data_IF_187361021567
#
_entry.id   IF_187361021567
#
_cell.length_a   1.000
_cell.length_b   1.000
_cell.length_c   1.000
_cell.angle_alpha   90.00
_cell.angle_beta   90.00
_cell.angle_gamma   90.00
#
_symmetry.space_group_name_H-M   'P 1'
#
loop_
_entity.id
_entity.type
_entity.pdbx_description
1 polymer ?
#
# COMPACT_ATOMS: atom_id res chain seq x y z
N UNK A 1 -11.35 -24.28 -6.37
CA UNK A 1 -11.97 -23.32 -6.72
C UNK A 1 -11.39 -23.21 -7.76
N UNK A 2 -12.15 -23.08 -8.97
CA UNK A 2 -12.12 -22.66 -10.26
C UNK A 2 -11.14 -21.00 -10.67
N UNK A 3 -10.50 -20.56 -11.85
CA UNK A 3 -10.12 -19.83 -12.18
C UNK A 3 -11.30 -18.33 -11.80
N UNK A 4 -12.23 -19.10 -12.97
CA UNK A 4 -13.30 -17.55 -13.55
C UNK A 4 -13.92 -17.43 -11.95
N UNK A 5 -13.75 -18.55 -11.18
CA UNK A 5 -14.46 -18.22 -9.74
C UNK A 5 -14.33 -17.37 -9.08
N UNK A 6 -12.30 -17.81 -8.52
CA UNK A 6 -11.85 -16.40 -7.76
C UNK A 6 -11.90 -15.20 -8.80
N UNK A 7 -11.51 -15.31 -9.62
CA UNK A 7 -11.73 -13.81 -10.77
C UNK A 7 -13.09 -13.39 -10.86
N UNK A 8 -14.21 -13.92 -10.54
CA UNK A 8 -15.18 -12.67 -10.43
C UNK A 8 -15.28 -12.29 -9.06
N UNK A 9 -14.90 -13.15 -7.82
CA UNK A 9 -14.75 -12.92 -6.35
C UNK A 9 -13.74 -11.97 -5.64
N UNK A 10 -12.88 -11.39 -7.43
CA UNK A 10 -11.88 -10.93 -6.82
C UNK A 10 -12.46 -9.29 -7.61
N UNK A 11 -13.28 -9.24 -8.59
CA UNK A 11 -14.40 -8.18 -9.03
C UNK A 11 -15.09 -7.87 -8.15
N UNK A 12 -15.94 -8.89 -7.39
CA UNK A 12 -16.96 -8.28 -6.96
C UNK A 12 -16.23 -7.57 -5.29
N UNK A 13 -15.08 -7.96 -5.19
CA UNK A 13 -14.62 -7.78 -3.56
C UNK A 13 -13.78 -6.29 -3.84
N UNK A 14 -13.15 -5.80 -5.02
CA UNK A 14 -13.10 -5.24 -5.49
C UNK A 14 -14.22 -3.71 -5.88
N UNK A 15 -15.21 -4.24 -6.41
CA UNK A 15 -16.65 -3.46 -6.87
C UNK A 15 -16.74 -3.08 -5.55
N UNK A 16 -17.02 -3.69 -4.03
CA UNK A 16 -17.67 -3.74 -3.26
C UNK A 16 -16.62 -2.65 -2.31
N UNK A 17 -15.28 -2.76 -2.31
CA UNK A 17 -14.47 -1.60 -2.05
C UNK A 17 -14.47 -0.30 -2.57
N UNK A 18 -14.90 -0.28 -3.88
CA UNK A 18 -14.93 0.90 -4.70
C UNK A 18 -15.96 1.41 -4.19
N UNK A 19 -17.16 1.23 -4.57
CA UNK A 19 -18.32 1.65 -4.24
C UNK A 19 -18.84 2.03 -2.70
N UNK A 20 -17.93 1.49 -1.82
CA UNK A 20 -18.18 1.53 -0.58
C UNK A 20 -17.37 3.04 -0.38
N UNK A 21 -16.31 3.12 -0.99
CA UNK A 21 -15.27 4.35 -0.90
C UNK A 21 -16.31 5.71 -1.57
N UNK A 22 -17.10 4.93 -2.75
CA UNK A 22 -17.81 6.28 -3.36
C UNK A 22 -18.56 6.72 -2.49
N UNK A 23 -19.40 6.12 -2.21
CA UNK A 23 -20.38 6.26 -1.38
C UNK A 23 -20.57 7.31 -0.40
N UNK A 24 -18.89 6.89 0.74
CA UNK A 24 -18.73 7.62 1.24
C UNK A 24 -17.67 8.96 1.36
N UNK A 25 -17.91 9.29 0.05
CA UNK A 25 -16.89 10.33 -0.75
C UNK A 25 -16.54 11.65 0.17
N UNK A 26 -18.04 12.03 0.81
CA UNK A 26 -18.05 13.24 1.52
C UNK A 26 -17.17 13.13 2.74
N UNK A 27 -16.92 11.81 3.11
CA UNK A 27 -15.72 11.79 4.31
C UNK A 27 -14.33 11.23 3.88
N UNK A 28 -14.14 12.17 2.89
CA UNK A 28 -13.01 12.10 1.92
C UNK A 28 -12.86 10.99 1.32
N UNK A 29 -13.22 9.98 1.31
CA UNK A 29 -13.38 8.22 1.55
C UNK A 29 -12.98 7.66 -0.39
N UNK A 30 -13.13 9.07 -1.40
CA UNK A 30 -12.86 8.87 -2.48
C UNK A 30 -11.40 9.05 -2.59
N UNK A 31 -10.67 9.10 -2.21
CA UNK A 31 -9.15 8.82 -2.28
C UNK A 31 -8.59 8.12 -2.75
N UNK A 32 -7.21 8.22 -3.64
CA UNK A 32 -6.73 6.75 -4.47
C UNK A 32 -6.08 6.13 -3.05
N UNK A 33 -5.40 6.69 -2.09
CA UNK A 33 -4.85 6.15 -0.99
C UNK A 33 -6.07 5.29 -0.06
N UNK A 34 -6.67 5.87 0.04
CA UNK A 34 -8.05 4.86 1.11
C UNK A 34 -8.60 3.75 -0.28
N UNK A 35 -8.96 4.07 -1.66
CA UNK A 35 -9.32 3.10 -2.11
C UNK A 35 -8.62 1.64 -2.68
N UNK A 36 -7.26 2.03 -2.95
CA UNK A 36 -6.05 1.27 -2.64
C UNK A 36 -6.31 0.50 -1.46
N UNK A 37 -6.07 1.36 -0.29
CA UNK A 37 -6.33 0.30 1.10
C UNK A 37 -7.26 -0.48 1.14
N UNK A 38 -8.45 -0.29 0.89
CA UNK A 38 -9.56 -1.34 1.26
C UNK A 38 -9.87 -2.10 0.07
N UNK A 39 -9.35 -1.91 -1.15
CA UNK A 39 -9.12 -3.36 -2.05
C UNK A 39 -8.00 -3.96 -1.48
N UNK A 40 -7.07 -3.32 -1.27
CA UNK A 40 -5.54 -4.74 -0.81
C UNK A 40 -6.52 -5.65 0.42
N UNK A 41 -7.48 -4.40 1.76
CA UNK A 41 -7.82 -5.22 2.56
C UNK A 41 -9.02 -6.48 1.91
N UNK A 42 -9.72 -5.70 1.16
CA UNK A 42 -10.90 -7.24 0.50
C UNK A 42 -10.07 -8.35 -0.23
N UNK A 43 -8.99 -8.04 -0.97
CA UNK A 43 -8.35 -9.02 -1.90
C UNK A 43 -7.43 -9.80 -0.64
N UNK A 44 -7.00 -9.65 0.13
CA UNK A 44 -6.42 -10.18 1.50
C UNK A 44 -7.39 -11.26 2.26
N UNK A 45 -8.15 -10.76 2.07
CA UNK A 45 -9.84 -11.88 2.63
C UNK A 45 -10.40 -12.66 1.83
N UNK A 46 -9.91 -13.22 0.79
CA UNK A 46 -9.90 -14.09 0.05
C UNK A 46 -8.47 -14.47 -0.43
N UNK A 47 -7.71 -14.97 0.56
CA UNK A 47 -6.75 -15.85 0.63
C UNK A 47 -5.59 -15.28 0.01
N UNK A 48 -4.23 -15.38 0.65
CA UNK A 48 -2.87 -15.27 -0.04
C UNK A 48 -2.31 -16.52 -0.79
N UNK A 49 -2.25 -17.71 -0.37
CA UNK A 49 -2.27 -18.77 -0.86
C UNK A 49 -3.47 -19.38 -2.06
N UNK A 50 -2.62 -19.69 -2.62
CA UNK A 50 -3.80 -20.00 -4.68
C UNK A 50 -3.56 -21.15 -4.83
N UNK A 51 -4.36 -22.24 -5.34
CA UNK A 51 -4.16 -23.66 -6.20
C UNK A 51 -5.53 -23.66 -6.63
N UNK A 52 -5.74 -23.04 -7.75
CA UNK A 52 -6.81 -23.23 -8.78
C UNK A 52 -7.07 -24.69 -9.29
N UNK A 53 -8.47 -25.13 -9.85
CA UNK A 53 -8.24 -26.07 -10.84
C UNK A 53 -7.94 -25.93 -11.96
N UNK A 54 -6.46 -27.05 -12.75
CA UNK A 54 -6.10 -27.07 -13.52
C UNK A 54 -4.51 -26.21 -13.56
N UNK A 55 -4.69 -25.22 -12.48
CA UNK A 55 -3.52 -24.92 -12.27
C UNK A 55 -2.16 -25.87 -11.96
N UNK A 56 -1.11 -26.14 -12.68
CA UNK A 56 0.09 -26.56 -12.96
C UNK A 56 0.83 -26.19 -11.77
N UNK A 57 0.98 -25.12 -10.55
CA UNK A 57 1.85 -24.49 -9.84
C UNK A 57 0.57 -23.83 -9.03
N UNK A 58 1.70 -23.96 -7.45
CA UNK A 58 0.81 -22.93 -6.41
C UNK A 58 1.45 -21.78 -6.56
N UNK A 59 0.26 -21.10 -5.99
CA UNK A 59 0.88 -19.26 -5.60
C UNK A 59 0.84 -18.79 -4.17
N UNK A 60 1.41 -18.21 -4.18
CA UNK A 60 1.35 -17.27 -2.77
C UNK A 60 1.59 -15.61 -3.21
N UNK A 61 1.00 -14.72 -2.91
CA UNK A 61 1.22 -13.31 -3.33
C UNK A 61 0.88 -12.39 -1.80
N UNK A 62 1.48 -11.73 -1.64
CA UNK A 62 1.88 -10.69 -0.81
C UNK A 62 1.51 -9.13 -1.56
N UNK A 63 0.29 -8.48 -1.17
CA UNK A 63 0.34 -6.53 -1.71
C UNK A 63 0.61 -5.50 -1.15
N UNK A 64 1.31 -4.63 -1.28
CA UNK A 64 1.59 -3.94 -0.96
C UNK A 64 1.49 -2.44 -1.81
N UNK A 65 1.02 -1.32 -0.70
CA UNK A 65 1.38 0.14 -1.08
C UNK A 65 2.74 0.62 -0.75
N UNK A 66 3.29 1.40 -1.94
CA UNK A 66 4.84 1.46 -2.14
C UNK A 66 4.68 2.81 -1.22
N UNK A 67 5.73 3.31 -0.96
CA UNK A 67 5.72 4.83 -0.51
C UNK A 67 7.30 5.24 -0.90
N UNK A 68 7.25 6.69 -1.13
CA UNK A 68 8.61 7.76 -1.15
C UNK A 68 9.54 6.85 -2.51
N UNK A 69 10.68 6.95 -2.78
CA UNK A 69 11.44 6.52 -3.91
C UNK A 69 11.28 5.07 -4.55
N UNK A 70 10.49 4.21 -4.11
CA UNK A 70 10.19 2.80 -4.95
C UNK A 70 8.65 2.83 -5.70
N UNK A 71 7.85 4.17 -4.80
CA UNK A 71 6.71 4.85 -5.22
C UNK A 71 6.68 5.45 -6.33
N UNK A 72 7.78 6.43 -6.46
CA UNK A 72 8.29 6.94 -7.19
C UNK A 72 8.58 6.52 -8.52
N UNK A 73 9.53 5.50 -8.51
CA UNK A 73 9.76 4.35 -9.65
C UNK A 73 8.63 3.41 -10.54
N UNK A 74 8.10 2.90 -8.94
CA UNK A 74 7.44 1.52 -9.75
C UNK A 74 5.79 1.77 -9.76
N UNK A 75 5.56 2.83 -9.17
CA UNK A 75 4.05 2.65 -8.89
C UNK A 75 3.69 2.83 -7.62
N UNK A 76 2.27 3.02 -7.27
CA UNK A 76 1.59 3.19 -6.00
C UNK A 76 1.37 1.82 -5.48
N UNK A 77 1.62 0.56 -5.99
CA UNK A 77 1.29 -0.98 -5.29
C UNK A 77 2.39 -1.46 -5.99
N UNK A 78 2.51 -2.42 -5.49
CA UNK A 78 3.66 -3.95 -5.51
C UNK A 78 2.96 -5.36 -5.01
N UNK A 79 2.48 -6.05 -6.12
CA UNK A 79 1.84 -7.47 -5.59
C UNK A 79 3.40 -8.35 -5.80
N UNK A 80 3.92 -9.00 -4.60
CA UNK A 80 4.95 -10.17 -4.73
C UNK A 80 4.30 -11.27 -4.76
N UNK A 81 4.83 -12.11 -5.57
CA UNK A 81 4.10 -13.48 -5.80
C UNK A 81 5.06 -14.46 -6.02
N UNK A 82 5.26 -15.14 -4.75
CA UNK A 82 5.94 -16.72 -4.89
C UNK A 82 5.19 -17.84 -5.69
N UNK A 83 5.96 -18.36 -6.81
CA UNK A 83 5.71 -19.28 -7.31
C UNK A 83 6.58 -20.84 -7.92
N UNK A 84 5.79 -21.67 -7.08
CA UNK A 84 6.26 -23.20 -7.04
C UNK A 84 6.41 -23.66 -8.18
N UNK A 85 7.78 -24.20 -8.75
CA UNK A 85 7.50 -25.24 -9.83
C UNK A 85 7.42 -26.31 -9.61
N UNK A 86 7.99 -26.95 -7.89
CA UNK A 86 8.78 -27.98 -7.51
C UNK A 86 7.85 -27.75 -6.27
N UNK A 87 8.26 -28.95 -5.60
CA UNK A 87 7.88 -29.06 -3.49
C UNK A 87 8.70 -27.99 -3.00
N UNK A 88 9.78 -28.05 -3.89
CA UNK A 88 11.19 -27.40 -3.13
C UNK A 88 11.93 -26.40 -4.18
N UNK A 89 11.51 -26.14 -4.73
CA UNK A 89 11.70 -24.76 -6.08
C UNK A 89 10.55 -23.86 -6.30
N UNK A 90 11.09 -22.94 -5.80
CA UNK A 90 10.00 -21.95 -6.40
C UNK A 90 10.89 -20.21 -7.09
N UNK A 91 10.05 -19.71 -7.61
CA UNK A 91 10.31 -18.48 -8.23
C UNK A 91 9.77 -17.20 -7.87
N UNK A 92 10.43 -15.89 -7.28
CA UNK A 92 9.65 -14.99 -6.51
C UNK A 92 9.26 -13.60 -8.02
N UNK A 93 8.57 -13.10 -8.30
CA UNK A 93 7.87 -12.31 -9.27
C UNK A 93 7.74 -10.64 -8.13
N UNK A 94 7.91 -9.87 -9.01
CA UNK A 94 6.76 -8.53 -8.66
C UNK A 94 6.23 -8.08 -9.78
N UNK A 95 4.77 -7.69 -9.51
CA UNK A 95 3.52 -6.83 -10.17
C UNK A 95 3.74 -5.63 -9.82
N UNK A 96 3.74 -4.21 -10.35
CA UNK A 96 3.95 -2.84 -10.28
C UNK A 96 1.64 -2.45 -10.72
N UNK A 97 1.51 -1.39 -9.90
CA UNK A 97 0.58 -0.39 -10.47
C UNK A 97 0.59 0.68 -9.97
N UNK A 98 0.27 1.75 -11.14
CA UNK A 98 0.35 3.00 -10.56
C UNK A 98 -1.44 3.40 -10.67
N UNK A 99 -2.12 3.87 -9.40
CA UNK A 99 -3.23 3.78 -8.97
C UNK A 99 -4.13 5.29 -9.42
N UNK A 100 -4.97 5.41 -10.47
CA UNK A 100 -5.63 6.55 -10.53
C UNK A 100 -7.22 6.90 -10.28
N UNK A 101 -7.98 7.48 -9.67
CA UNK A 101 -9.32 7.71 -9.55
C UNK A 101 -9.95 8.44 -10.56
N UNK A 102 -11.51 8.17 -11.32
CA UNK A 102 -12.00 9.01 -11.85
C UNK A 102 -12.15 10.23 -10.93
N UNK A 103 -12.33 11.74 -11.29
CA UNK A 103 -12.35 13.04 -11.08
C UNK A 103 -14.11 13.17 -11.51
N UNK A 104 -14.67 13.78 -10.69
CA UNK A 104 -16.22 14.27 -11.33
C UNK A 104 -16.51 15.80 -10.97
N UNK A 105 -17.74 15.98 -11.69
CA UNK A 105 -17.84 17.83 -11.13
C UNK A 105 -19.14 17.14 -10.17
N UNK A 106 -19.39 18.55 -9.18
CA UNK A 106 -21.12 18.44 -8.30
C UNK A 106 -22.04 17.72 -8.91
N UNK A 107 -22.34 17.76 -10.79
CA UNK A 107 -23.84 16.72 -11.33
C UNK A 107 -23.52 15.37 -11.37
N UNK A 108 -22.26 14.90 -10.73
CA UNK A 108 -21.23 13.47 -10.70
C UNK A 108 -20.89 13.25 -12.19
N UNK A 109 -20.75 14.21 -13.22
CA UNK A 109 -20.30 13.99 -14.58
C UNK A 109 -18.94 13.81 -14.47
N UNK A 110 -18.42 12.62 -15.26
CA UNK A 110 -16.93 12.41 -14.89
C UNK A 110 -16.01 13.82 -15.87
N UNK A 111 -14.97 14.14 -15.49
CA UNK A 111 -14.26 15.01 -15.59
C UNK A 111 -12.80 14.06 -15.90
N UNK A 112 -12.70 13.28 -16.07
CA UNK A 112 -11.30 12.20 -16.61
C UNK A 112 -10.85 11.91 -15.36
N UNK A 113 -8.98 11.38 -15.84
CA UNK A 113 -8.24 10.79 -14.38
C UNK A 113 -6.87 11.79 -14.37
N UNK A 114 -7.84 13.07 -13.85
CA UNK A 114 -6.80 14.66 -13.83
C UNK A 114 -5.72 14.61 -13.02
N UNK A 115 -5.32 13.44 -12.38
CA UNK A 115 -4.20 13.33 -11.31
C UNK A 115 -3.13 12.73 -12.30
N UNK A 116 -3.38 12.04 -13.35
CA UNK A 116 -2.11 11.31 -14.42
C UNK A 116 -1.59 12.77 -14.61
N UNK A 117 -0.40 12.19 -14.86
CA UNK A 117 0.52 13.69 -14.94
C UNK A 117 1.84 12.76 -16.19
N UNK A 118 2.01 13.54 -17.18
CA UNK A 118 2.67 12.92 -18.14
C UNK A 118 4.43 12.41 -17.75
N UNK A 119 4.82 13.41 -16.95
CA UNK A 119 6.63 12.85 -15.97
C UNK A 119 6.50 11.96 -15.62
N UNK A 120 5.08 11.47 -14.53
CA UNK A 120 5.21 10.78 -13.86
C UNK A 120 4.95 9.61 -14.49
N UNK A 121 4.39 9.48 -15.87
CA UNK A 121 3.86 8.30 -17.03
C UNK A 121 5.48 7.84 -17.58
N UNK A 122 6.25 9.22 -17.92
CA UNK A 122 7.46 9.07 -18.68
C UNK A 122 8.63 7.98 -17.33
N UNK A 123 8.36 8.27 -16.49
CA UNK A 123 9.28 7.34 -15.36
C UNK A 123 8.66 6.45 -15.09
N UNK A 124 7.48 6.18 -15.08
CA UNK A 124 7.02 4.70 -14.79
C UNK A 124 6.81 3.52 -16.17
N UNK A 125 6.94 4.51 -17.09
CA UNK A 125 7.19 3.75 -18.52
C UNK A 125 8.79 2.93 -18.38
N UNK A 126 9.65 3.93 -17.86
CA UNK A 126 10.99 2.53 -17.21
C UNK A 126 10.70 1.71 -16.52
N UNK A 127 9.96 1.82 -15.77
CA UNK A 127 9.59 0.28 -15.16
C UNK A 127 9.47 -0.90 -15.84
N UNK A 128 9.80 -2.11 -15.69
CA UNK A 128 9.50 -3.35 -15.85
C UNK A 128 8.07 -3.59 -15.36
N UNK A 129 6.81 -4.00 -16.03
CA UNK A 129 5.97 -4.38 -15.79
C UNK A 129 5.00 -3.57 -14.38
N UNK A 130 5.11 -2.37 -14.61
CA UNK A 130 4.08 -1.30 -14.14
C UNK A 130 2.94 -0.93 -15.47
N UNK A 131 1.89 -1.05 -14.73
CA UNK A 131 0.30 -0.85 -15.69
C UNK A 131 -0.16 -0.08 -14.68
N UNK A 132 -1.37 0.71 -15.51
CA UNK A 132 -2.36 1.70 -14.80
C UNK A 132 -3.21 1.22 -14.53
N UNK A 133 -3.49 1.16 -12.81
CA UNK A 133 -5.13 1.18 -12.35
C UNK A 133 -5.96 2.22 -12.50
N UNK A 134 -6.82 1.53 -12.77
CA UNK A 134 -8.12 2.77 -12.91
C UNK A 134 -9.30 2.91 -11.91
N UNK A 135 -9.64 3.68 -11.25
CA UNK A 135 -10.94 3.38 -10.63
C UNK A 135 -12.28 4.35 -11.23
N UNK A 136 -13.16 3.76 -11.11
CA UNK A 136 -13.99 4.69 -11.97
C UNK A 136 -15.43 4.17 -11.65
N UNK A 137 -16.50 4.80 -10.74
CA UNK A 137 -17.77 4.36 -10.64
C UNK A 137 -18.79 5.45 -11.69
N UNK A 138 -19.46 4.73 -12.71
CA UNK A 138 -20.58 5.64 -13.65
C UNK A 138 -21.81 5.15 -12.73
N UNK A 139 -21.91 6.42 -11.98
CA UNK A 139 -23.43 6.56 -11.08
C UNK A 139 -24.64 6.07 -12.16
N UNK A 140 -24.60 6.65 -13.31
CA UNK A 140 -25.38 7.07 -13.91
C UNK A 140 -25.83 5.38 -14.43
N UNK A 141 -24.90 4.41 -15.15
CA UNK A 141 -25.25 3.56 -15.49
C UNK A 141 -24.76 2.63 -13.97
N UNK A 142 -25.09 2.99 -13.01
CA UNK A 142 -24.74 2.10 -11.27
C UNK A 142 -23.48 0.64 -11.51
N UNK A 143 -22.40 1.05 -12.18
CA UNK A 143 -21.15 0.15 -12.02
C UNK A 143 -20.30 0.71 -11.84
N UNK A 144 -19.16 0.14 -11.27
CA UNK A 144 -18.19 0.16 -10.76
C UNK A 144 -17.10 -0.72 -11.54
N UNK A 145 -16.04 0.05 -12.12
CA UNK A 145 -14.86 -0.50 -12.65
C UNK A 145 -13.64 -0.31 -11.57
N UNK A 146 -12.50 -1.45 -12.03
CA UNK A 146 -11.12 -1.50 -12.04
C UNK A 146 -11.04 -2.03 -12.70
N UNK A 147 -10.04 -1.02 -14.03
CA UNK A 147 -9.11 -1.62 -14.78
C UNK A 147 -7.87 -1.92 -15.05
N UNK A 148 -7.14 -2.71 -15.60
CA UNK A 148 -5.77 -2.68 -15.92
C UNK A 148 -5.57 -2.15 -16.96
N UNK A 149 -4.77 -0.99 -17.30
CA UNK A 149 -4.43 -0.13 -18.47
C UNK A 149 -3.04 -0.28 -18.59
N UNK A 150 -2.09 -1.02 -19.86
CA UNK A 150 -0.73 -0.63 -20.24
C UNK A 150 -0.02 0.77 -19.78
N UNK A 151 0.74 0.68 -19.09
CA UNK A 151 1.15 2.48 -18.97
C UNK A 151 1.67 2.67 -20.39
N UNK A 152 2.19 2.37 -21.59
CA UNK A 152 2.17 2.51 -22.57
C UNK A 152 1.55 3.32 -22.87
N UNK A 153 0.18 2.83 -23.10
CA UNK A 153 -0.94 3.47 -23.94
C UNK A 153 -1.71 4.69 -23.15
N UNK A 154 -1.27 4.40 -21.58
CA UNK A 154 -1.67 5.68 -21.20
C UNK A 154 -1.10 7.01 -21.78
N UNK A 155 -0.01 6.73 -21.88
CA UNK A 155 1.56 7.54 -21.77
C UNK A 155 1.13 7.89 -23.54
N UNK A 156 1.08 7.23 -24.25
CA UNK A 156 0.81 7.66 -25.64
C UNK A 156 -0.58 8.35 -26.20
N UNK A 157 -1.45 8.20 -24.87
CA UNK A 157 -2.29 8.73 -25.26
C UNK A 157 -2.56 10.34 -24.25
N UNK A 158 -1.81 10.28 -23.01
CA UNK A 158 -1.88 11.80 -21.99
C UNK A 158 -1.66 12.74 -22.75
N UNK A 159 -2.14 13.25 -23.58
CA UNK A 159 -2.34 14.42 -23.73
C UNK A 159 -3.64 15.34 -22.90
N UNK A 160 -3.66 16.41 -22.12
CA UNK A 160 -4.23 16.82 -21.06
C UNK A 160 -5.92 16.83 -21.33
N UNK A 161 -5.93 16.99 -22.68
CA UNK A 161 -7.25 17.35 -23.07
C UNK A 161 -8.31 15.96 -22.93
N UNK A 162 -7.30 14.93 -23.86
CA UNK A 162 -7.80 13.71 -23.15
C UNK A 162 -7.75 12.69 -22.50
N UNK A 163 -7.55 13.09 -21.46
CA UNK A 163 -7.57 12.88 -20.25
C UNK A 163 -8.55 13.34 -19.30
N UNK A 164 -8.84 14.94 -19.69
CA UNK A 164 -9.51 15.33 -19.00
C UNK A 164 -11.29 14.52 -19.70
N UNK A 165 -11.62 14.86 -20.94
CA UNK A 165 -12.22 14.59 -22.22
C UNK A 165 -13.07 13.54 -22.06
N UNK A 166 -11.96 12.37 -21.93
CA UNK A 166 -12.42 11.21 -22.64
C UNK A 166 -11.69 10.31 -21.89
N UNK A 167 -11.69 10.70 -20.54
CA UNK A 167 -10.74 9.50 -19.77
C UNK A 167 -10.94 8.00 -19.77
N UNK A 168 -12.62 8.08 -19.77
CA UNK A 168 -13.35 6.94 -19.69
C UNK A 168 -12.70 5.54 -20.61
N UNK A 169 -12.22 6.16 -21.80
CA UNK A 169 -12.06 5.47 -22.98
C UNK A 169 -10.89 4.75 -22.58
N UNK A 170 -10.28 4.85 -21.58
CA UNK A 170 -8.73 4.71 -21.33
C UNK A 170 -9.18 3.15 -20.72
N UNK A 171 -10.39 2.68 -19.87
CA UNK A 171 -10.96 1.13 -19.90
C UNK A 171 -11.36 0.50 -20.92
N UNK A 172 -11.61 1.22 -21.91
CA UNK A 172 -11.64 0.09 -23.07
C UNK A 172 -10.17 -0.24 -23.75
N UNK A 173 -9.50 0.22 -23.33
CA UNK A 173 -7.85 0.01 -24.19
C UNK A 173 -7.54 -1.02 -23.17
N UNK A 174 -7.51 -1.01 -21.71
CA UNK A 174 -6.98 -2.04 -20.49
C UNK A 174 -8.13 -3.62 -20.80
N UNK A 175 -8.33 -3.90 -19.34
CA UNK A 175 -8.41 -5.15 -19.31
C UNK A 175 -9.41 -5.25 -17.64
N UNK A 176 -10.37 -6.09 -17.31
CA UNK A 176 -10.35 -5.84 -15.54
C UNK A 176 -9.34 -6.02 -14.90
N UNK A 177 -9.25 -5.66 -13.99
CA UNK A 177 -7.96 -5.64 -13.06
C UNK A 177 -7.81 -7.05 -12.42
N UNK A 178 -9.07 -7.25 -11.83
CA UNK A 178 -9.35 -9.06 -11.71
C UNK A 178 -8.64 -9.98 -12.70
N UNK A 179 -8.65 -9.76 -14.23
CA UNK A 179 -7.94 -11.23 -15.02
C UNK A 179 -6.79 -10.71 -14.74
N UNK A 180 -6.16 -9.23 -15.06
CA UNK A 180 -4.75 -9.08 -14.98
C UNK A 180 -4.00 -9.68 -14.03
N UNK A 181 -4.63 -9.42 -12.41
CA UNK A 181 -4.04 -9.79 -11.72
C UNK A 181 -3.67 -11.30 -11.09
N UNK A 182 -4.95 -12.17 -12.17
CA UNK A 182 -4.84 -13.81 -12.47
C UNK A 182 -3.75 -13.80 -13.40
N UNK A 183 -3.74 -13.35 -13.92
CA UNK A 183 -2.54 -13.88 -15.10
C UNK A 183 -1.13 -13.51 -14.18
N UNK A 184 -0.85 -12.28 -13.33
CA UNK A 184 0.67 -12.32 -11.98
C UNK A 184 0.20 -13.19 -11.13
N UNK A 185 -0.72 -13.84 -10.84
CA UNK A 185 -0.53 -15.04 -9.90
C UNK A 185 -0.44 -16.35 -10.48
N UNK A 186 -0.54 -16.19 -12.10
CA UNK A 186 0.29 -17.49 -13.39
C UNK A 186 1.47 -17.34 -13.34
N UNK A 187 2.13 -15.99 -12.87
CA UNK A 187 3.69 -15.60 -13.45
C UNK A 187 3.46 -15.06 -14.55
N UNK A 188 2.59 -14.46 -15.39
CA UNK A 188 2.54 -13.52 -16.35
C UNK A 188 2.50 -12.20 -15.92
N UNK A 189 3.71 -11.49 -16.62
CA UNK A 189 3.94 -10.09 -16.72
C UNK A 189 4.05 -9.79 -15.05
N UNK A 190 5.13 -10.62 -14.84
CA UNK A 190 6.51 -10.41 -13.70
C UNK A 190 7.00 -9.78 -13.78
N UNK A 191 8.00 -9.16 -12.85
CA UNK A 191 9.22 -8.64 -12.79
C UNK A 191 9.73 -9.74 -12.33
N UNK A 192 10.44 -10.53 -12.51
CA UNK A 192 11.79 -11.70 -12.06
C UNK A 192 13.19 -10.88 -11.59
N UNK A 193 13.06 -10.08 -11.67
CA UNK A 193 14.60 -9.58 -10.82
C UNK A 193 14.64 -9.69 -9.92
N UNK A 194 15.68 -10.09 -9.01
CA UNK A 194 15.94 -10.76 -7.50
C UNK A 194 15.96 -9.21 -7.05
N UNK A 195 16.90 -8.05 -7.46
CA UNK A 195 16.76 -6.78 -7.16
C UNK A 195 15.92 -6.19 -6.64
N UNK A 196 14.28 -6.13 -7.64
CA UNK A 196 13.63 -5.41 -7.86
C UNK A 196 12.75 -6.05 -6.37
N UNK A 197 12.20 -7.56 -6.65
CA UNK A 197 11.75 -8.36 -5.63
C UNK A 197 12.26 -8.09 -4.05
N UNK A 198 13.28 -8.14 -4.26
CA UNK A 198 13.93 -7.82 -2.59
C UNK A 198 13.97 -6.24 -2.16
N UNK A 199 13.97 -5.19 -3.26
CA UNK A 199 13.85 -3.59 -2.95
C UNK A 199 12.13 -3.78 -2.31
N UNK A 200 11.68 -4.29 -2.88
CA UNK A 200 9.86 -4.34 -2.09
C UNK A 200 9.96 -4.71 -0.68
N UNK A 201 10.61 -6.03 -0.80
CA UNK A 201 10.53 -6.88 0.86
C UNK A 201 11.41 -6.22 1.73
N UNK A 202 12.51 -5.17 1.45
CA UNK A 202 13.59 -4.77 2.29
C UNK A 202 12.38 -3.28 2.69
N UNK A 203 11.94 -2.31 1.91
CA UNK A 203 11.15 -1.43 2.51
C UNK A 203 10.28 -1.52 3.45
N UNK A 204 9.48 -3.32 3.34
CA UNK A 204 8.52 -3.39 4.31
C UNK A 204 9.39 -3.84 5.40
N UNK A 205 10.08 -4.66 5.53
CA UNK A 205 10.88 -5.42 6.92
C UNK A 205 11.32 -4.30 7.44
N UNK A 206 12.34 -3.65 6.92
CA UNK A 206 12.34 -2.10 7.49
C UNK A 206 11.45 -0.53 8.48
N UNK A 207 10.00 -1.42 7.90
CA UNK A 207 9.12 0.09 8.18
C UNK A 207 8.41 -0.78 8.90
N UNK A 208 8.59 -2.07 9.75
CA UNK A 208 7.43 -2.65 10.86
C UNK A 208 8.14 -2.51 12.40
N UNK A 209 9.34 -2.05 11.79
CA UNK A 209 10.11 -1.76 13.45
C UNK A 209 8.93 -0.58 14.41
N UNK A 210 8.33 -0.50 15.22
CA UNK A 210 7.38 0.36 15.72
C UNK A 210 8.43 1.58 16.17
N UNK A 211 8.42 2.92 15.66
CA UNK A 211 8.76 3.69 16.14
C UNK A 211 8.36 4.23 17.58
N UNK A 212 7.42 4.02 17.96
CA UNK A 212 6.94 3.80 19.49
C UNK A 212 6.21 2.98 19.93
N UNK A 213 6.42 2.59 20.76
CA UNK A 213 5.05 1.53 21.38
C UNK A 213 4.93 2.10 22.63
N UNK A 214 3.22 2.59 22.63
CA UNK A 214 2.59 2.60 23.63
C UNK A 214 2.03 1.56 24.40
N UNK A 215 2.95 1.46 26.44
CA UNK A 215 1.62 0.44 26.56
C UNK A 215 1.48 1.33 27.94
N UNK A 216 0.34 1.22 27.97
CA UNK A 216 -0.99 2.07 28.70
C UNK A 216 -1.63 1.16 29.74
N UNK A 217 -2.00 1.24 30.85
CA UNK A 217 -2.77 0.54 32.09
C UNK A 217 -3.06 1.94 32.59
N UNK A 218 -4.86 1.30 33.01
CA UNK A 218 -5.55 2.37 33.48
C UNK A 218 -6.43 2.16 34.56
N UNK A 219 -6.82 2.02 35.51
CA UNK A 219 -7.32 1.66 37.04
C UNK A 219 -9.13 2.91 37.27
N UNK A 220 -9.84 1.83 36.91
CA UNK A 220 -10.97 2.78 37.11
C UNK A 220 -11.27 2.94 38.59
N UNK A 221 -10.28 2.05 39.45
CA UNK A 221 -10.57 2.27 40.94
C UNK A 221 -8.99 3.45 41.53
N UNK A 222 -9.58 4.10 42.21
CA UNK A 222 -7.95 5.06 42.97
C UNK A 222 -6.80 5.01 43.62
N UNK A 223 -7.48 3.18 44.09
CA UNK A 223 -6.68 2.80 45.03
C UNK A 223 -5.51 1.79 44.67
N UNK A 224 -5.80 1.55 42.81
CA UNK A 224 -4.78 0.37 42.52
C UNK A 224 -4.02 1.04 41.69
N UNK A 225 -2.75 0.88 41.68
CA UNK A 225 -2.05 1.33 41.10
C UNK A 225 -1.89 0.39 39.77
N UNK A 226 -1.55 0.55 38.43
CA UNK A 226 -1.37 -0.50 37.33
C UNK A 226 0.07 -0.47 37.44
N UNK A 227 0.11 -1.68 37.48
CA UNK A 227 1.61 -1.94 37.44
C UNK A 227 2.24 -2.77 36.03
N UNK A 228 2.83 -2.15 34.74
CA UNK A 228 2.91 -2.39 33.55
C UNK A 228 3.80 -3.85 34.01
N UNK A 229 3.35 -4.79 32.66
CA UNK A 229 4.07 -6.18 33.25
C UNK A 229 5.56 -5.78 31.94
N UNK A 230 6.44 -5.15 32.28
CA UNK A 230 7.68 -4.95 31.28
C UNK A 230 8.24 -6.42 31.07
N UNK A 231 8.02 -7.92 30.98
CA UNK A 231 8.61 -9.02 30.45
C UNK A 231 8.34 -9.40 29.15
N UNK A 232 7.48 -9.31 28.84
CA UNK A 232 6.35 -8.94 27.36
C UNK A 232 7.86 -8.15 26.37
N UNK A 233 8.31 -6.80 27.24
CA UNK A 233 9.32 -6.45 26.39
C UNK A 233 10.45 -6.75 26.25
N UNK A 234 10.87 -8.05 27.19
CA UNK A 234 12.24 -9.51 27.15
C UNK A 234 12.09 -10.08 26.44
N UNK A 235 10.85 -10.89 25.96
CA UNK A 235 10.70 -12.11 25.81
C UNK A 235 10.85 -11.92 24.02
N UNK A 236 11.01 -10.98 23.50
CA UNK A 236 11.37 -10.36 21.89
C UNK A 236 12.16 -10.93 21.50
N UNK A 237 12.79 -11.53 20.68
CA UNK A 237 14.52 -11.98 20.29
C UNK A 237 14.92 -10.39 19.06
N UNK A 238 14.02 -8.99 19.22
CA UNK A 238 14.88 -8.17 18.67
C UNK A 238 15.31 -7.49 19.66
N UNK A 239 15.24 -7.40 21.07
CA UNK A 239 15.11 -6.37 21.99
C UNK A 239 16.93 -5.62 22.55
N UNK A 240 17.65 -6.63 22.52
CA UNK A 240 19.08 -6.91 22.75
C UNK A 240 19.51 -5.18 21.94
N UNK A 241 19.25 -5.41 20.87
CA UNK A 241 19.93 -4.05 20.18
C UNK A 241 19.50 -2.75 20.58
N UNK A 242 18.22 -2.46 21.06
CA UNK A 242 17.26 -1.63 21.60
C UNK A 242 17.53 -0.59 22.48
N UNK A 243 18.67 -1.40 23.28
CA UNK A 243 19.21 -0.88 24.59
C UNK A 243 20.99 -0.67 24.79
N UNK A 244 21.49 -0.85 23.82
CA UNK A 244 22.73 -0.44 22.75
C UNK A 244 22.95 0.76 22.94
N UNK A 245 22.11 1.15 22.90
CA UNK A 245 22.23 2.99 21.91
C UNK A 245 21.57 3.91 23.15
N UNK A 246 20.96 3.56 24.05
CA UNK A 246 21.28 4.64 25.41
C UNK A 246 22.47 5.14 25.51
N UNK A 247 23.30 6.39 25.78
CA UNK A 247 24.11 6.81 26.17
C UNK A 247 24.00 6.51 27.66
N UNK A 248 24.88 6.50 28.50
CA UNK A 248 25.21 6.37 29.67
C UNK A 248 25.51 7.74 30.34
N UNK A 249 24.21 8.38 30.58
CA UNK A 249 24.48 9.36 30.76
C UNK A 249 25.36 9.38 32.48
N UNK A 250 26.45 10.67 32.46
CA UNK A 250 27.35 10.14 33.66
C UNK A 250 26.43 10.68 34.58
N UNK A 251 26.23 9.93 35.60
CA UNK A 251 26.62 10.27 37.38
C UNK A 251 27.64 11.41 37.88
N UNK A 252 27.19 12.54 37.09
CA UNK A 252 27.95 13.80 37.91
C UNK A 252 27.01 14.47 39.12
N UNK A 253 27.52 13.76 40.26
CA UNK A 253 26.75 14.41 41.75
C UNK A 253 26.80 16.19 41.52
N UNK A 254 25.42 16.47 41.39
CA UNK A 254 25.56 17.94 41.67
C UNK A 254 25.39 18.11 42.95
N UNK A 255 26.72 19.02 43.54
CA UNK A 255 26.79 19.51 44.85
C UNK A 255 26.03 20.74 45.03
N UNK A 256 25.17 20.61 46.25
CA UNK A 256 24.62 21.97 45.81
C UNK A 256 25.47 23.46 46.15
N UNK A 257 24.77 24.64 45.82
CA UNK A 257 25.55 25.98 45.81
C UNK A 257 26.04 26.85 47.47
N UNK A 258 27.02 27.22 47.54
CA UNK A 258 27.33 27.55 48.64
C UNK A 258 26.70 29.18 48.59
N UNK A 259 26.25 29.40 49.78
CA UNK A 259 25.37 30.88 49.98
C UNK A 259 26.32 31.50 50.25
N UNK A 260 26.53 33.56 49.98
CA UNK A 260 27.10 33.92 50.71
C UNK A 260 26.89 35.33 49.01
N UNK A 261 25.97 36.30 49.47
CA UNK A 261 26.22 37.80 50.55
C UNK A 261 26.57 38.96 48.88
N UNK A 262 25.93 39.44 48.21
CA UNK A 262 26.01 40.87 48.61
C UNK A 262 25.29 41.88 48.12
N UNK A 263 24.49 42.23 48.37
CA UNK A 263 23.33 43.14 47.72
C UNK A 263 23.79 44.53 48.30
N UNK A 264 24.86 45.75 48.04
CA UNK A 264 25.14 46.88 47.69
C UNK A 264 24.39 47.41 46.60
N UNK A 265 23.76 48.92 46.85
CA UNK A 265 22.77 49.87 46.33
C UNK A 265 23.30 50.32 44.96
N UNK A 266 22.76 50.75 44.13
CA UNK A 266 22.99 51.94 43.40
C UNK A 266 22.63 52.72 43.56
N UNK A 267 22.75 54.06 43.13
CA UNK A 267 21.95 55.28 42.73
C UNK A 267 22.63 55.15 41.21
#
# INVERSE_FOLDING_TARGET
>A
MKYEDWVRNVYEKGNEALVGCFNNRHLDAWSEDQITTRLLEKLESLGRDLSWEGMKHRAKWEGYKLKGKLETKNGDIAFIVRIWLTQDKYVDGVAFYEAKRQFYNDSLNPKGFISVKKEQLNRLALSKCTSMLLYDVDYHEKRAYISDVPIEFVRELADETFIKTSGRYLHHLGRFWAQSLGDNLLGRNLNFDSNAVKAVRDSFNTAHSPLVIVNSAVSLNPNIEPKLNTDILRSAPAHEHWLSDIPVEQNKKVEPPSRDDDFGPSM
#
